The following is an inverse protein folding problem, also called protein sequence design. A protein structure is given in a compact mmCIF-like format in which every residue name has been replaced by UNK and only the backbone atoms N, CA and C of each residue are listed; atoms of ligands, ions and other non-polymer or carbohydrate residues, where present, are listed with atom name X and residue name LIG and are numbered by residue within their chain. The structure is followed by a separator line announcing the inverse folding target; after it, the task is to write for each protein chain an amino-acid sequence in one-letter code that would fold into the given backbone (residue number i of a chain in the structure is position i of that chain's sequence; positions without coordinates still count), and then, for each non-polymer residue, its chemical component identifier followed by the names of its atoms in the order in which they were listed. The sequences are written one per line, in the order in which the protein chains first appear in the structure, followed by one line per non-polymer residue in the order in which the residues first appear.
data_IF_565734065888
#
_entry.id   IF_565734065888
#
_cell.length_a   1.000
_cell.length_b   1.000
_cell.length_c   1.000
_cell.angle_alpha   90.00
_cell.angle_beta   90.00
_cell.angle_gamma   90.00
#
_symmetry.space_group_name_H-M   'P 1'
#
loop_
_entity.id
_entity.type
_entity.pdbx_description
1 polymer ?
#
# COMPACT_ATOMS: atom_id res chain seq x y z
N UNK A 1 -12.78 -7.31 14.45
CA UNK A 1 -11.90 -8.03 14.65
C UNK A 1 -11.89 -8.14 12.63
N UNK A 2 -10.34 -8.11 12.18
CA UNK A 2 -10.73 -7.94 10.68
C UNK A 2 -10.17 -9.17 9.88
N UNK A 3 -11.53 -8.83 8.65
CA UNK A 3 -11.29 -9.63 7.64
C UNK A 3 -10.89 -8.95 6.44
N UNK A 4 -9.76 -9.79 5.75
CA UNK A 4 -9.41 -9.90 4.58
C UNK A 4 -10.09 -10.40 3.60
N UNK A 5 -10.23 -9.13 2.83
CA UNK A 5 -10.85 -9.24 1.24
C UNK A 5 -9.96 -8.91 0.43
N UNK A 6 -10.08 -10.03 -0.58
CA UNK A 6 -9.26 -9.37 -1.97
C UNK A 6 -10.10 -9.68 -3.07
N UNK A 7 -9.83 -8.43 -4.10
CA UNK A 7 -10.69 -7.79 -4.95
C UNK A 7 -10.06 -8.37 -6.41
N UNK A 8 -10.66 -9.76 -6.86
CA UNK A 8 -10.34 -10.16 -7.90
C UNK A 8 -9.68 -8.64 -9.43
N UNK A 9 -10.74 -8.11 -9.51
CA UNK A 9 -10.49 -7.67 -10.71
C UNK A 9 -9.49 -6.60 -10.58
N UNK A 10 -9.08 -6.16 -9.26
CA UNK A 10 -7.70 -4.91 -9.16
C UNK A 10 -6.59 -5.52 -8.45
N UNK A 11 -6.93 -6.82 -7.86
CA UNK A 11 -5.89 -7.30 -7.14
C UNK A 11 -5.59 -6.69 -5.43
N UNK A 12 -6.86 -5.65 -5.55
CA UNK A 12 -6.69 -4.68 -4.01
C UNK A 12 -7.31 -5.75 -2.84
N UNK A 13 -6.09 -6.13 -1.95
CA UNK A 13 -6.44 -6.50 -0.50
C UNK A 13 -7.29 -5.57 0.55
N UNK A 14 -8.61 -5.50 0.74
CA UNK A 14 -9.10 -4.63 1.46
C UNK A 14 -9.13 -5.25 2.91
N UNK A 15 -8.78 -4.99 4.33
CA UNK A 15 -9.07 -5.01 5.42
C UNK A 15 -10.35 -4.28 5.85
N UNK A 16 -11.43 -5.08 6.09
CA UNK A 16 -12.85 -5.01 7.45
C UNK A 16 -13.07 -5.75 8.17
N UNK A 17 -13.26 -4.11 9.44
CA UNK A 17 -13.51 -4.61 10.61
C UNK A 17 -15.19 -5.18 10.43
N UNK A 18 -15.01 -6.69 11.00
CA UNK A 18 -16.41 -7.07 10.62
C UNK A 18 -16.61 -7.98 12.62
N UNK A 19 -18.09 -8.13 12.83
CA UNK A 19 -18.41 -9.10 13.71
C UNK A 19 -19.11 -10.22 13.17
N UNK A 20 -18.87 -11.80 13.61
CA UNK A 20 -19.56 -13.11 13.28
C UNK A 20 -20.62 -12.73 13.21
N UNK A 21 -21.33 -12.18 13.72
CA UNK A 21 -22.78 -12.35 13.53
C UNK A 21 -23.16 -11.02 12.33
N UNK A 22 -22.45 -10.25 11.64
CA UNK A 22 -22.38 -8.98 10.30
C UNK A 22 -23.08 -10.45 9.46
N UNK A 23 -23.77 -9.50 8.63
CA UNK A 23 -24.31 -10.40 7.14
C UNK A 23 -23.74 -9.79 6.08
N UNK A 24 -24.08 -11.39 5.32
CA UNK A 24 -22.67 -10.61 4.39
C UNK A 24 -23.37 -9.68 3.18
N UNK A 25 -24.91 -9.65 3.11
CA UNK A 25 -24.85 -8.28 2.36
C UNK A 25 -24.80 -6.67 2.84
N UNK A 26 -24.70 -6.78 4.60
CA UNK A 26 -24.16 -5.42 4.87
C UNK A 26 -22.76 -5.35 4.90
N UNK A 27 -21.89 -6.53 4.86
CA UNK A 27 -20.25 -6.43 4.51
C UNK A 27 -20.30 -5.94 2.97
N UNK A 28 -21.11 -6.33 1.98
CA UNK A 28 -21.03 -6.10 0.51
C UNK A 28 -21.60 -4.68 0.07
N UNK A 29 -22.58 -3.85 1.61
CA UNK A 29 -22.41 -2.56 1.49
C UNK A 29 -22.14 -1.43 1.61
N UNK A 30 -20.87 -2.33 2.59
CA UNK A 30 -19.75 -1.90 3.17
C UNK A 30 -18.52 -1.41 2.46
N UNK A 31 -18.49 -2.58 1.68
CA UNK A 31 -17.22 -2.90 0.50
C UNK A 31 -17.19 -1.83 -0.75
N UNK A 32 -18.62 -1.63 -0.80
CA UNK A 32 -19.02 -0.93 -1.78
C UNK A 32 -18.31 0.21 -2.45
N UNK A 33 -17.94 1.46 -1.56
CA UNK A 33 -17.08 2.18 -1.58
C UNK A 33 -16.23 2.17 -2.18
N UNK A 34 -14.79 1.27 -1.48
CA UNK A 34 -14.23 0.49 -1.47
C UNK A 34 -13.51 0.05 -3.12
N UNK A 35 -14.18 -1.21 -3.22
CA UNK A 35 -14.32 -1.75 -4.15
C UNK A 35 -14.83 -1.19 -5.70
N UNK A 36 -15.73 0.00 -5.77
CA UNK A 36 -16.18 0.17 -6.59
C UNK A 36 -16.84 -0.52 -7.44
N UNK A 37 -17.83 -1.39 -6.85
CA UNK A 37 -19.04 -2.76 -7.49
C UNK A 37 -20.15 -2.28 -6.53
N UNK A 38 -21.04 -2.61 -7.46
CA UNK A 38 -22.56 -2.15 -6.61
C UNK A 38 -22.58 -3.46 -5.75
N UNK A 39 -23.04 -3.89 -4.33
CA UNK A 39 -23.11 -4.78 -4.12
C UNK A 39 -24.15 -6.03 -4.99
N UNK A 40 -25.10 -5.94 -5.53
CA UNK A 40 -26.19 -6.69 -6.92
C UNK A 40 -25.12 -7.05 -7.45
N UNK A 41 -24.09 -6.38 -7.57
CA UNK A 41 -23.03 -7.02 -8.91
C UNK A 41 -22.05 -7.72 -8.44
N UNK A 42 -21.80 -7.73 -6.91
CA UNK A 42 -20.77 -8.73 -6.05
C UNK A 42 -20.64 -9.86 -6.40
N UNK A 43 -19.87 -10.85 -5.82
CA UNK A 43 -19.76 -12.14 -5.47
C UNK A 43 -18.60 -12.10 -4.56
N UNK A 44 -19.33 -12.67 -3.61
CA UNK A 44 -18.35 -13.29 -2.60
C UNK A 44 -17.73 -14.51 -1.93
N UNK A 45 -17.00 -14.88 -2.06
CA UNK A 45 -16.41 -16.28 -2.35
C UNK A 45 -15.80 -16.71 -1.32
N UNK A 46 -15.89 -17.43 -0.34
CA UNK A 46 -15.03 -17.96 0.45
C UNK A 46 -14.25 -19.51 0.78
N UNK A 47 -13.41 -19.98 0.33
CA UNK A 47 -12.78 -21.82 0.16
C UNK A 47 -13.74 -22.08 -0.61
N UNK A 48 -13.70 -21.47 -1.75
CA UNK A 48 -14.19 -22.12 -3.04
C UNK A 48 -16.03 -22.29 -3.33
N UNK A 49 -16.34 -21.56 -2.01
CA UNK A 49 -17.73 -21.48 -1.80
C UNK A 49 -18.39 -20.23 -1.73
N UNK A 50 -19.39 -19.88 -2.77
CA UNK A 50 -20.14 -18.81 -3.09
C UNK A 50 -21.00 -18.43 -1.71
N UNK A 51 -20.96 -17.13 -1.02
CA UNK A 51 -21.67 -16.28 0.55
C UNK A 51 -23.23 -15.97 -0.56
N UNK A 52 -23.77 -16.64 0.30
CA UNK A 52 -25.25 -16.13 0.71
C UNK A 52 -25.62 -14.53 1.46
N UNK A 53 -26.23 -13.38 0.70
CA UNK A 53 -26.06 -12.38 1.23
C UNK A 53 -27.28 -12.36 2.01
N UNK A 54 -27.74 -13.73 2.35
CA UNK A 54 -28.77 -13.43 3.53
C UNK A 54 -28.34 -14.25 4.73
N UNK A 55 -27.36 -14.61 4.63
CA UNK A 55 -26.34 -15.44 5.50
C UNK A 55 -25.62 -14.88 6.71
N UNK A 56 -25.29 -14.54 7.93
CA UNK A 56 -23.80 -14.41 8.41
C UNK A 56 -22.86 -14.54 8.42
N UNK A 57 -21.56 -14.11 8.51
CA UNK A 57 -20.26 -14.31 8.60
C UNK A 57 -20.03 -15.45 9.46
N UNK A 58 -20.73 -15.96 10.25
CA UNK A 58 -20.04 -16.88 11.09
C UNK A 58 -20.04 -17.73 10.69
N UNK A 59 -21.63 -17.98 9.49
CA UNK A 59 -22.04 -19.31 9.05
C UNK A 59 -20.86 -20.00 8.19
N UNK A 60 -19.80 -18.82 7.65
CA UNK A 60 -18.75 -19.47 6.75
C UNK A 60 -17.64 -19.42 7.91
N UNK A 61 -17.36 -19.65 8.94
CA UNK A 61 -16.63 -19.47 9.90
C UNK A 61 -15.54 -18.19 9.96
N UNK A 62 -16.18 -16.78 9.36
CA UNK A 62 -15.55 -15.69 9.43
C UNK A 62 -15.78 -14.62 10.48
N UNK A 63 -14.88 -13.52 11.19
CA UNK A 63 -13.54 -13.82 10.33
C UNK A 63 -12.72 -14.88 11.50
N UNK A 64 -11.90 -15.26 10.45
CA UNK A 64 -10.82 -16.49 11.39
C UNK A 64 -10.33 -15.68 12.09
N UNK A 65 -10.70 -15.70 13.42
CA UNK A 65 -9.60 -14.99 14.28
C UNK A 65 -8.05 -15.57 14.70
N UNK A 66 -7.71 -14.94 15.37
CA UNK A 66 -6.02 -15.60 15.40
C UNK A 66 -5.66 -16.47 16.04
N UNK A 67 -6.51 -17.59 15.78
CA UNK A 67 -6.03 -18.71 16.72
C UNK A 67 -4.64 -19.26 15.51
N UNK A 68 -3.69 -18.82 16.17
CA UNK A 68 -2.30 -19.94 15.87
C UNK A 68 -2.42 -20.84 14.30
N UNK A 69 -2.13 -20.71 13.67
CA UNK A 69 -1.52 -20.89 12.53
C UNK A 69 -2.41 -21.55 11.54
N UNK A 70 -3.65 -21.42 11.25
CA UNK A 70 -4.56 -21.32 10.18
C UNK A 70 -4.50 -19.78 9.48
N UNK A 71 -4.05 -20.21 8.28
CA UNK A 71 -4.12 -19.85 6.72
C UNK A 71 -5.96 -18.73 6.96
N UNK A 72 -5.24 -17.48 7.23
CA UNK A 72 -6.21 -16.76 7.01
C UNK A 72 -7.16 -16.23 6.12
N UNK A 73 -8.27 -17.61 5.74
CA UNK A 73 -8.91 -17.77 4.90
C UNK A 73 -9.75 -16.13 4.18
N UNK A 74 -9.22 -16.03 3.10
CA UNK A 74 -9.45 -14.48 2.69
C UNK A 74 -11.07 -14.68 1.91
N UNK A 75 -11.76 -13.45 1.78
CA UNK A 75 -13.12 -13.64 0.74
C UNK A 75 -12.55 -12.67 -0.30
N UNK A 76 -12.79 -13.86 -1.58
CA UNK A 76 -12.88 -13.20 -3.10
C UNK A 76 -13.46 -12.47 -3.55
N UNK A 77 -13.29 -11.14 -3.79
CA UNK A 77 -14.66 -10.43 -4.49
C UNK A 77 -14.18 -10.80 -5.84
N UNK A 78 -15.38 -10.85 -6.45
CA UNK A 78 -15.43 -10.87 -7.44
C UNK A 78 -16.94 -9.80 -8.55
N UNK A 79 -17.05 -8.97 -9.70
CA UNK A 79 -17.71 -8.60 -10.40
C UNK A 79 -18.47 -8.89 -11.29
N UNK A 80 -19.62 -9.13 -11.59
CA UNK A 80 -20.52 -9.52 -11.77
C UNK A 80 -20.07 -8.91 -13.74
N UNK A 81 -20.10 -7.68 -13.95
CA UNK A 81 -19.91 -7.19 -15.25
C UNK A 81 -18.02 -7.83 -15.60
N UNK A 82 -17.19 -7.78 -14.86
CA UNK A 82 -15.89 -8.00 -14.94
C UNK A 82 -15.99 -9.50 -15.62
N UNK A 83 -17.24 -10.51 -14.74
CA UNK A 83 -16.81 -11.83 -15.49
C UNK A 83 -17.74 -11.49 -16.55
N UNK A 84 -18.08 -10.97 -16.84
CA UNK A 84 -19.19 -11.22 -18.58
C UNK A 84 -18.49 -11.58 -20.11
N UNK A 85 -19.05 -12.31 -20.89
CA UNK A 85 -18.19 -12.37 -22.11
C UNK A 85 -17.63 -11.44 -22.37
N UNK A 86 -16.45 -11.04 -23.45
CA UNK A 86 -16.20 -9.50 -23.67
C UNK A 86 -16.49 -8.57 -22.88
N UNK A 87 -16.34 -8.05 -21.55
CA UNK A 87 -15.96 -7.36 -20.54
C UNK A 87 -14.66 -6.54 -20.84
N UNK A 88 -15.13 -5.43 -20.88
CA UNK A 88 -13.92 -4.61 -20.82
C UNK A 88 -12.35 -4.66 -19.82
N UNK A 89 -11.36 -4.75 -20.33
CA UNK A 89 -10.52 -4.98 -19.77
C UNK A 89 -10.37 -3.59 -18.23
N UNK A 90 -10.37 -3.81 -16.85
CA UNK A 90 -10.74 -2.55 -16.30
C UNK A 90 -9.22 -1.56 -16.73
N UNK A 91 -9.23 -0.17 -16.27
CA UNK A 91 -8.54 0.95 -16.67
C UNK A 91 -7.63 0.73 -16.13
N UNK A 92 -6.02 0.97 -16.31
CA UNK A 92 -5.03 0.77 -15.76
C UNK A 92 -4.71 1.95 -14.61
N UNK A 93 -4.51 1.76 -13.37
CA UNK A 93 -4.10 2.76 -12.30
C UNK A 93 -3.13 3.42 -12.46
N UNK A 94 -3.36 4.65 -12.46
CA UNK A 94 -2.13 5.44 -12.85
C UNK A 94 -1.23 5.05 -11.58
N UNK A 95 -0.19 5.06 -11.66
CA UNK A 95 1.13 5.07 -11.08
C UNK A 95 1.77 6.46 -10.60
N UNK A 96 1.35 7.41 -9.86
CA UNK A 96 2.34 8.31 -9.92
C UNK A 96 3.92 8.18 -9.49
N UNK A 97 5.05 8.47 -10.50
CA UNK A 97 6.32 8.69 -10.22
C UNK A 97 6.82 8.88 -8.72
N UNK A 98 7.26 8.04 -8.32
CA UNK A 98 8.27 8.26 -7.25
C UNK A 98 9.62 8.95 -7.37
N UNK A 99 9.58 10.65 -6.95
CA UNK A 99 10.95 11.27 -6.54
C UNK A 99 11.90 11.29 -5.73
N UNK A 100 13.04 11.07 -5.50
CA UNK A 100 13.44 11.76 -4.35
C UNK A 100 13.52 12.89 -3.76
N UNK A 101 12.82 13.33 -2.76
CA UNK A 101 12.64 14.54 -1.73
C UNK A 101 13.83 15.15 -1.69
N UNK A 102 15.25 15.57 -2.82
CA UNK A 102 16.04 16.50 -2.37
C UNK A 102 16.24 17.27 -1.39
N UNK A 103 17.05 17.27 -0.45
CA UNK A 103 17.12 18.41 0.07
C UNK A 103 17.70 19.95 -0.34
N UNK A 104 17.68 21.22 -0.05
CA UNK A 104 17.55 22.50 -1.20
C UNK A 104 19.58 21.95 -0.69
N UNK A 105 20.06 22.96 -1.73
CA UNK A 105 21.80 23.58 -1.74
C UNK A 105 22.17 24.11 -0.25
N UNK A 106 23.05 23.87 0.54
CA UNK A 106 23.41 24.37 1.51
C UNK A 106 24.10 25.93 1.34
N UNK A 107 23.55 26.91 2.15
CA UNK A 107 23.80 27.99 2.14
C UNK A 107 25.92 28.32 2.25
N UNK A 108 26.95 28.73 1.78
CA UNK A 108 28.20 29.14 2.31
C UNK A 108 28.34 29.18 3.46
N UNK A 109 28.73 28.92 4.49
CA UNK A 109 29.26 28.88 5.76
C UNK A 109 29.56 29.98 5.59
N UNK A 110 29.14 30.90 6.72
CA UNK A 110 29.27 32.36 6.50
C UNK A 110 31.19 32.96 7.20
N UNK A 111 31.74 33.98 7.32
CA UNK A 111 32.61 34.38 7.89
C UNK A 111 32.74 34.37 9.21
N UNK A 112 31.90 34.20 9.83
CA UNK A 112 31.38 34.64 11.40
C UNK A 112 31.76 33.12 11.74
N UNK A 113 31.70 31.79 10.82
CA UNK A 113 32.75 30.77 12.11
C UNK A 113 34.06 30.79 12.57
N UNK A 114 34.22 30.62 13.68
CA UNK A 114 35.59 30.16 14.48
C UNK A 114 36.62 30.06 13.81
N UNK A 115 36.45 28.68 12.83
CA UNK A 115 37.75 28.40 12.19
C UNK A 115 37.84 29.24 10.66
N UNK A 116 36.51 29.40 10.14
CA UNK A 116 36.82 30.28 8.58
C UNK A 116 37.75 31.50 8.79
N UNK A 117 38.44 31.79 9.88
CA UNK A 117 39.17 32.85 10.52
C UNK A 117 41.09 32.17 10.01
N UNK A 118 40.81 31.20 10.57
CA UNK A 118 42.32 30.28 10.81
C UNK A 118 43.34 30.23 9.58
N UNK A 119 44.92 30.50 10.07
CA UNK A 119 45.57 30.84 9.46
C UNK A 119 45.97 29.23 8.71
N UNK A 120 45.47 27.98 9.07
CA UNK A 120 45.96 26.75 8.23
C UNK A 120 44.81 26.38 7.58
N UNK A 121 44.89 26.17 5.72
CA UNK A 121 43.81 26.16 5.18
C UNK A 121 43.11 25.13 5.32
N UNK A 122 43.53 23.79 5.86
CA UNK A 122 42.63 23.06 6.01
C UNK A 122 41.51 23.29 7.24
N UNK A 123 42.22 23.86 8.21
CA UNK A 123 41.08 24.19 9.26
C UNK A 123 40.08 25.06 9.03
N UNK A 124 40.44 25.60 7.85
CA UNK A 124 39.42 27.18 7.50
C UNK A 124 38.52 26.28 6.38
N UNK A 125 38.47 25.15 5.98
CA UNK A 125 37.79 24.82 5.26
C UNK A 125 36.51 23.32 5.87
N UNK A 126 36.94 23.11 7.21
CA UNK A 126 36.23 22.24 8.01
C UNK A 126 35.08 22.91 8.07
N UNK A 127 34.68 23.88 8.03
CA UNK A 127 32.96 24.26 8.31
C UNK A 127 31.92 24.16 6.98
N UNK A 128 33.49 24.17 5.75
CA UNK A 128 32.39 23.71 4.11
C UNK A 128 32.72 22.48 3.87
N UNK A 129 33.36 21.88 4.45
CA UNK A 129 33.42 19.74 4.62
C UNK A 129 32.43 19.36 5.37
N UNK A 130 31.98 20.14 6.50
CA UNK A 130 30.67 19.69 7.32
C UNK A 130 29.58 19.97 7.01
N UNK A 131 29.16 20.92 6.13
CA UNK A 131 28.00 21.05 5.68
C UNK A 131 27.88 20.43 4.17
N UNK A 132 29.14 20.09 3.79
CA UNK A 132 29.39 19.50 2.15
C UNK A 132 29.02 18.49 2.28
N UNK A 133 29.72 16.99 3.75
CA UNK A 133 29.15 15.85 4.27
C UNK A 133 28.08 15.92 4.59
N UNK A 134 27.35 16.63 5.53
CA UNK A 134 25.65 16.27 6.10
C UNK A 134 24.57 16.31 4.80
N UNK A 135 24.90 17.48 3.38
CA UNK A 135 24.06 17.65 2.21
C UNK A 135 24.22 16.64 1.71
N UNK A 136 25.90 15.81 1.34
CA UNK A 136 25.89 14.99 0.89
C UNK A 136 24.87 13.29 1.38
N UNK A 137 25.21 13.22 2.52
CA UNK A 137 24.26 11.86 3.17
C UNK A 137 22.67 12.74 3.57
N UNK A 138 22.52 13.63 3.50
CA UNK A 138 21.02 14.06 2.81
C UNK A 138 20.87 13.43 1.89
N UNK A 139 20.98 13.82 0.60
CA UNK A 139 20.92 13.65 -0.78
C UNK A 139 20.54 12.09 -1.25
N UNK A 140 22.11 11.45 -0.07
CA UNK A 140 22.13 9.63 -0.34
C UNK A 140 20.67 9.56 0.35
N UNK A 141 20.41 9.70 1.52
CA UNK A 141 19.23 9.50 2.12
C UNK A 141 17.95 9.90 1.18
N UNK A 142 17.66 10.88 0.65
CA UNK A 142 16.77 10.98 -0.51
C UNK A 142 16.46 10.24 -1.22
N UNK A 143 17.95 9.51 -1.93
CA UNK A 143 17.56 8.54 -3.04
C UNK A 143 17.56 7.00 -2.47
N UNK A 144 18.02 6.93 -1.48
CA UNK A 144 17.72 5.79 -0.42
C UNK A 144 16.31 5.25 -0.24
N UNK A 145 15.35 6.53 0.13
CA UNK A 145 14.24 6.50 0.31
C UNK A 145 13.47 6.10 -0.59
N UNK A 146 14.10 7.18 -1.69
CA UNK A 146 12.70 7.04 -3.20
C UNK A 146 12.94 5.16 -3.71
N UNK A 147 14.27 4.92 -3.65
CA UNK A 147 14.58 3.41 -3.79
C UNK A 147 13.55 2.59 -3.39
N UNK A 148 13.73 2.70 -1.75
CA UNK A 148 13.07 1.58 -0.37
C UNK A 148 11.78 1.70 -1.07
N UNK A 149 10.93 2.77 -1.15
CA UNK A 149 9.13 3.06 -1.93
C UNK A 149 8.81 2.66 -3.31
N UNK A 150 9.58 2.62 -4.00
CA UNK A 150 10.08 1.95 -5.20
C UNK A 150 9.68 0.44 -5.11
N UNK A 151 10.50 -0.20 -4.03
CA UNK A 151 10.76 -1.50 -3.91
C UNK A 151 9.22 -2.04 -3.55
N UNK A 152 9.25 -0.90 -2.36
CA UNK A 152 7.45 -1.26 -1.69
C UNK A 152 6.24 -1.60 -2.78
N UNK A 153 6.51 -0.52 -3.68
CA UNK A 153 5.02 -0.59 -4.26
C UNK A 153 5.03 -1.34 -5.90
N UNK A 154 6.72 -2.13 -5.95
CA UNK A 154 6.82 -3.07 -6.84
C UNK A 154 6.52 -4.50 -6.17
N UNK A 155 6.13 -4.77 -4.77
CA UNK A 155 5.97 -5.84 -3.94
C UNK A 155 3.97 -5.84 -3.76
N UNK A 156 3.62 -4.45 -3.62
CA UNK A 156 2.36 -3.92 -3.89
C UNK A 156 1.45 -4.79 -4.96
N UNK A 157 2.12 -4.02 -5.54
CA UNK A 157 1.72 -4.60 -7.34
C UNK A 157 1.70 -5.94 -7.72
N UNK A 158 2.79 -6.58 -7.21
CA UNK A 158 3.31 -8.16 -7.42
C UNK A 158 2.00 -8.89 -6.65
N UNK A 159 1.80 -8.85 -5.53
CA UNK A 159 0.83 -9.56 -4.82
C UNK A 159 -0.77 -8.64 -5.48
N UNK A 160 -0.67 -8.09 -5.93
CA UNK A 160 -2.27 -7.58 -6.49
C UNK A 160 -2.19 -8.58 -7.76
N UNK A 161 -0.91 -8.57 -8.57
CA UNK A 161 -0.98 -9.12 -10.09
C UNK A 161 -1.14 -11.09 -9.37
N UNK A 162 -0.86 -11.32 -8.66
CA UNK A 162 -0.98 -12.81 -7.66
C UNK A 162 -2.48 -13.11 -7.23
N UNK A 163 -3.31 -11.97 -6.82
CA UNK A 163 -4.78 -12.29 -6.39
C UNK A 163 -5.81 -12.07 -8.42
N UNK A 164 -5.27 -11.35 -9.05
CA UNK A 164 -5.70 -11.62 -10.61
C UNK A 164 -5.32 -12.54 -11.39
N UNK A 165 -4.35 -13.15 -10.49
CA UNK A 165 -4.17 -14.68 -11.01
C UNK A 165 -4.99 -15.90 -11.40
#
# INVERSE_FOLDING_TARGET
MALLVMVAHSGKTLQLDVHPATRVDAMQAALAPFAGVAPADMICMVRGAKMDPGRTLAAYRLPAGDAGGAEASPVFLYSKAHLAPGAPLPAPDPLPPITPALPPEPAPPGPGHPLSACAHPALAALPGLEVAVAHGAAVARAHWEASGARLARCRQLLSECEVQA
#
